data_IF_391031665870
#
_entry.id   IF_391031665870
#
_cell.length_a   1.000
_cell.length_b   1.000
_cell.length_c   1.000
_cell.angle_alpha   90.00
_cell.angle_beta   90.00
_cell.angle_gamma   90.00
#
_symmetry.space_group_name_H-M   'P 1'
#
loop_
_entity.id
_entity.type
_entity.pdbx_description
1 polymer ?
#
# COMPACT_ATOMS: atom_id res chain seq x y z
N UNK A 1 -7.29 -9.76 0.64
CA UNK A 1 -7.66 -10.29 1.64
C UNK A 1 -9.26 -10.47 1.80
N UNK A 2 -9.94 -12.01 2.16
CA UNK A 2 -10.99 -11.73 1.62
C UNK A 2 -11.83 -13.02 3.23
N UNK A 3 -13.09 -12.60 3.60
CA UNK A 3 -13.67 -13.33 4.55
C UNK A 3 -15.11 -13.83 4.08
N UNK A 4 -14.93 -15.27 4.30
CA UNK A 4 -16.20 -16.15 4.19
C UNK A 4 -16.47 -16.99 5.44
N UNK A 5 -17.75 -17.45 5.25
CA UNK A 5 -18.36 -18.34 6.06
C UNK A 5 -18.39 -19.37 5.16
N UNK A 6 -17.52 -20.70 6.13
CA UNK A 6 -17.53 -22.08 5.55
C UNK A 6 -18.92 -22.37 6.46
N UNK A 7 -19.81 -23.01 6.15
CA UNK A 7 -20.75 -24.14 6.79
C UNK A 7 -20.30 -25.54 7.04
N UNK A 8 -20.09 -26.03 8.06
CA UNK A 8 -19.68 -27.54 8.42
C UNK A 8 -20.76 -28.03 8.20
N UNK A 9 -20.80 -29.47 8.10
CA UNK A 9 -21.76 -30.49 8.06
C UNK A 9 -22.47 -30.31 9.41
N UNK A 10 -21.79 -29.97 10.43
CA UNK A 10 -22.15 -30.28 11.60
C UNK A 10 -23.33 -28.76 11.91
N UNK A 11 -23.88 -28.20 10.99
CA UNK A 11 -24.44 -26.92 10.92
C UNK A 11 -23.78 -25.97 12.00
N UNK A 12 -22.50 -25.45 11.99
CA UNK A 12 -21.24 -24.80 12.76
C UNK A 12 -20.71 -23.71 11.87
N UNK A 13 -20.93 -22.31 12.23
CA UNK A 13 -20.73 -21.42 11.41
C UNK A 13 -19.21 -21.33 11.60
N UNK A 14 -17.90 -21.93 11.11
CA UNK A 14 -16.46 -21.05 11.08
C UNK A 14 -16.47 -19.63 9.93
N UNK A 15 -15.76 -18.53 10.28
CA UNK A 15 -15.38 -17.79 9.85
C UNK A 15 -14.07 -18.09 9.48
N UNK A 16 -13.60 -18.20 8.39
CA UNK A 16 -12.51 -18.10 7.62
C UNK A 16 -11.78 -17.15 7.19
N UNK A 17 -10.97 -16.79 7.51
CA UNK A 17 -10.18 -15.28 6.98
C UNK A 17 -9.16 -16.22 6.41
N UNK A 18 -8.72 -15.71 4.89
CA UNK A 18 -7.65 -16.13 3.96
C UNK A 18 -6.88 -14.52 3.68
N UNK A 19 -6.28 -14.44 3.92
CA UNK A 19 -4.99 -13.55 3.76
C UNK A 19 -4.39 -14.21 1.77
N UNK A 20 -4.83 -13.52 1.16
CA UNK A 20 -3.78 -13.92 0.27
C UNK A 20 -1.88 -13.92 0.26
N UNK A 21 -1.75 -14.77 0.46
CA UNK A 21 -0.46 -15.28 0.42
C UNK A 21 0.22 -14.57 -0.09
N UNK A 22 1.15 -13.96 0.40
CA UNK A 22 1.83 -12.73 -0.59
C UNK A 22 2.68 -12.97 -1.61
N UNK A 23 3.05 -14.01 -1.81
CA UNK A 23 4.09 -14.78 -2.74
C UNK A 23 3.64 -14.62 -4.44
N UNK A 24 2.40 -13.93 -4.49
CA UNK A 24 1.90 -13.47 -5.71
C UNK A 24 1.79 -12.19 -6.30
N UNK A 25 2.24 -11.38 -5.25
CA UNK A 25 1.91 -9.97 -5.39
C UNK A 25 2.73 -9.71 -6.68
N UNK A 26 2.66 -9.90 -8.00
CA UNK A 26 3.53 -9.73 -9.40
C UNK A 26 3.88 -8.12 -9.20
N UNK A 27 5.63 -8.07 -8.73
CA UNK A 27 6.58 -7.36 -9.25
C UNK A 27 6.15 -6.01 -9.88
N UNK A 28 5.28 -6.47 -11.40
CA UNK A 28 4.54 -5.93 -12.11
C UNK A 28 3.30 -4.58 -11.88
N UNK A 29 2.37 -5.46 -10.78
CA UNK A 29 1.40 -4.57 -10.14
C UNK A 29 1.72 -3.76 -9.21
N UNK A 30 2.93 -3.92 -8.39
CA UNK A 30 3.36 -3.29 -7.62
C UNK A 30 4.20 -1.73 -8.56
N UNK A 31 4.72 -1.77 -9.34
CA UNK A 31 5.01 -1.33 -10.29
C UNK A 31 4.67 -0.43 -10.87
N UNK A 32 3.42 -0.56 -11.49
CA UNK A 32 2.21 0.18 -12.35
C UNK A 32 1.50 0.55 -11.47
N UNK A 33 1.45 0.42 -9.85
CA UNK A 33 0.40 1.70 -8.95
C UNK A 33 1.40 2.95 -8.85
N UNK A 34 2.64 2.71 -8.49
CA UNK A 34 3.54 4.04 -8.69
C UNK A 34 3.30 4.61 -9.69
N UNK A 35 3.72 3.62 -10.85
CA UNK A 35 3.53 5.03 -11.92
C UNK A 35 2.57 5.41 -12.09
N UNK A 36 1.57 5.15 -11.76
CA UNK A 36 -0.09 5.51 -12.08
C UNK A 36 -0.13 6.75 -11.77
N UNK A 37 0.22 6.94 -10.04
CA UNK A 37 0.36 7.97 -8.87
C UNK A 37 1.51 9.09 -9.30
N UNK A 38 2.02 8.67 -10.02
CA UNK A 38 3.23 9.63 -10.40
C UNK A 38 2.99 9.97 -11.72
N UNK A 39 2.46 9.31 -12.11
CA UNK A 39 1.78 9.85 -13.79
C UNK A 39 0.80 10.97 -13.89
N UNK A 40 -0.61 10.64 -12.55
CA UNK A 40 -1.49 11.69 -12.33
C UNK A 40 -0.88 12.79 -11.59
N UNK A 41 0.38 12.46 -10.64
CA UNK A 41 0.71 13.82 -10.40
C UNK A 41 1.25 14.81 -11.03
N UNK A 42 2.43 14.19 -12.23
CA UNK A 42 2.82 14.87 -13.26
C UNK A 42 1.87 15.66 -14.40
N UNK A 43 0.62 14.77 -14.94
CA UNK A 43 -0.32 15.35 -15.55
C UNK A 43 -1.01 16.58 -14.86
N UNK A 44 -1.39 16.48 -13.60
CA UNK A 44 -2.14 17.53 -12.99
C UNK A 44 -0.77 19.26 -12.61
N UNK A 45 0.60 18.78 -12.40
CA UNK A 45 1.75 19.27 -12.57
C UNK A 45 1.79 20.55 -13.96
N UNK A 46 1.66 19.47 -14.89
CA UNK A 46 1.78 20.20 -16.05
C UNK A 46 0.73 21.02 -16.46
N UNK A 47 -0.38 21.02 -16.07
CA UNK A 47 -1.79 21.57 -16.09
C UNK A 47 -1.82 22.88 -15.51
N UNK A 48 -1.51 22.65 -14.31
CA UNK A 48 -1.29 23.45 -13.08
C UNK A 48 -0.07 24.58 -13.47
N UNK A 49 1.02 24.55 -14.65
CA UNK A 49 1.63 25.23 -14.67
C UNK A 49 1.32 25.69 -16.17
N UNK A 50 0.65 25.17 -17.13
CA UNK A 50 0.63 25.57 -18.10
C UNK A 50 -1.04 27.07 -18.11
N UNK A 51 -2.16 27.03 -16.75
CA UNK A 51 -2.99 27.61 -16.35
C UNK A 51 -2.37 28.60 -15.74
N UNK A 52 -1.43 28.33 -15.28
CA UNK A 52 -0.44 29.61 -14.59
C UNK A 52 -0.33 30.52 -15.75
N UNK A 53 0.35 30.00 -16.64
CA UNK A 53 1.22 31.14 -17.77
C UNK A 53 -0.26 31.39 -18.57
N UNK A 54 -1.10 30.79 -18.58
CA UNK A 54 -2.46 31.57 -19.38
C UNK A 54 -2.91 32.83 -18.40
N UNK A 55 -3.24 32.91 -16.96
CA UNK A 55 -3.11 33.86 -16.09
C UNK A 55 -4.83 33.58 -15.78
N UNK A 56 -5.67 32.63 -16.31
CA UNK A 56 -6.80 32.39 -15.84
C UNK A 56 -7.18 31.54 -14.56
N UNK A 57 -6.85 32.71 -13.42
CA UNK A 57 -7.41 32.36 -12.18
C UNK A 57 -7.90 31.28 -11.89
N UNK A 58 -9.50 30.81 -12.27
CA UNK A 58 -10.39 30.03 -12.22
C UNK A 58 -9.90 28.81 -12.10
N UNK A 59 -9.35 28.44 -13.08
CA UNK A 59 -8.58 26.93 -13.76
C UNK A 59 -7.79 26.72 -13.06
N UNK A 60 -7.10 28.20 -12.92
CA UNK A 60 -5.78 28.03 -12.10
C UNK A 60 -6.01 26.96 -10.76
N UNK A 61 -6.48 27.30 -10.29
CA UNK A 61 -7.68 26.68 -8.88
C UNK A 61 -7.66 25.64 -8.88
N UNK A 62 -8.83 25.31 -9.78
CA UNK A 62 -9.17 23.84 -10.31
C UNK A 62 -7.95 22.87 -10.40
N UNK A 63 -6.91 23.20 -11.14
CA UNK A 63 -6.03 22.58 -11.13
C UNK A 63 -5.11 22.26 -10.26
N UNK A 64 -5.11 23.40 -9.14
CA UNK A 64 -3.89 23.57 -7.77
C UNK A 64 -4.74 22.59 -6.88
N UNK A 65 -5.88 22.66 -6.86
CA UNK A 65 -6.72 21.44 -6.07
C UNK A 65 -6.43 20.00 -6.40
N UNK A 66 -6.31 20.21 -7.75
CA UNK A 66 -5.77 18.61 -8.10
C UNK A 66 -5.29 18.19 -7.54
N UNK A 67 -4.17 19.09 -7.92
CA UNK A 67 -2.47 18.32 -7.99
C UNK A 67 -2.36 18.41 -6.48
N UNK A 68 -2.94 19.20 -5.43
CA UNK A 68 -2.83 19.04 -3.84
C UNK A 68 -3.55 17.73 -3.47
N UNK A 69 -4.53 17.55 -4.01
CA UNK A 69 -5.36 16.25 -3.65
C UNK A 69 -3.91 14.84 -4.48
N UNK A 70 -3.40 15.36 -5.77
CA UNK A 70 -2.57 14.11 -6.03
C UNK A 70 -1.55 13.48 -5.00
N UNK A 71 -1.02 15.12 -4.70
CA UNK A 71 0.18 15.11 -3.91
C UNK A 71 -0.01 14.36 -2.36
N UNK A 72 -1.42 14.20 -1.65
CA UNK A 72 -1.77 13.67 -0.68
C UNK A 72 -2.05 12.43 -0.61
N UNK A 73 -2.83 11.81 -2.16
CA UNK A 73 -2.73 10.54 -2.53
C UNK A 73 -1.38 10.12 -2.31
N UNK A 74 -0.49 10.50 -2.98
CA UNK A 74 1.02 10.08 -2.77
C UNK A 74 1.99 10.26 -1.31
N UNK A 75 1.48 10.86 -1.06
CA UNK A 75 2.26 11.37 0.40
C UNK A 75 1.72 10.09 1.40
N UNK A 76 0.67 9.84 1.42
CA UNK A 76 -0.05 8.83 2.41
C UNK A 76 0.19 7.52 1.76
N UNK A 77 0.32 7.15 0.54
CA UNK A 77 0.86 5.52 0.21
C UNK A 77 2.25 5.41 0.28
N UNK A 78 3.05 6.70 0.36
CA UNK A 78 4.40 6.71 0.70
C UNK A 78 4.74 6.36 2.20
N UNK A 79 4.12 7.07 2.99
CA UNK A 79 4.01 7.08 4.74
C UNK A 79 3.69 5.26 4.84
N UNK A 80 2.56 4.80 4.26
CA UNK A 80 2.30 3.80 4.78
C UNK A 80 3.22 2.76 4.31
N UNK A 81 3.86 2.80 2.98
CA UNK A 81 4.90 2.31 2.68
C UNK A 81 6.13 1.85 3.20
N UNK A 82 6.60 2.67 4.03
CA UNK A 82 7.49 3.16 4.92
C UNK A 82 7.50 2.47 6.06
N UNK A 83 6.05 2.74 6.86
CA UNK A 83 5.75 2.13 8.40
C UNK A 83 5.72 0.73 7.93
N UNK A 84 5.09 0.41 7.07
CA UNK A 84 5.14 -1.20 6.80
C UNK A 84 6.94 -2.01 6.58
N UNK A 85 7.67 -1.31 6.02
CA UNK A 85 8.88 -2.04 6.24
C UNK A 85 9.58 -1.90 7.69
N UNK A 86 9.32 -0.41 8.05
CA UNK A 86 9.30 -0.73 9.71
C UNK A 86 8.77 -1.30 10.71
N UNK A 87 8.15 -1.48 10.77
CA UNK A 87 7.19 -2.83 11.14
C UNK A 87 7.79 -3.83 11.36
N UNK A 88 7.51 -4.78 9.73
CA UNK A 88 8.58 -5.43 9.35
C UNK A 88 10.07 -5.79 9.87
N UNK A 89 10.77 -5.00 9.86
CA UNK A 89 11.86 -4.94 10.28
C UNK A 89 12.10 -5.28 11.95
N UNK A 90 11.54 -4.31 12.59
CA UNK A 90 11.45 -4.14 14.37
C UNK A 90 10.59 -5.83 14.47
N UNK A 91 9.51 -6.29 13.72
CA UNK A 91 9.04 -7.45 14.32
C UNK A 91 10.91 -8.51 13.71
N UNK A 92 11.32 -8.47 12.99
CA UNK A 92 12.35 -9.33 12.58
C UNK A 92 13.71 -9.21 13.62
N UNK A 93 13.66 -7.86 14.14
CA UNK A 93 14.76 -7.82 15.16
C UNK A 93 14.36 -8.01 16.44
N UNK A 94 13.24 -8.23 16.93
CA UNK A 94 12.84 -8.48 18.08
C UNK A 94 12.56 -10.16 18.29
N UNK A 95 12.34 -10.83 16.71
CA UNK A 95 12.50 -11.72 16.81
C UNK A 95 13.67 -12.80 17.45
N UNK A 96 14.10 -13.13 18.28
CA UNK A 96 14.95 -13.96 19.13
C UNK A 96 14.99 -15.42 18.25
N UNK A 97 15.96 -14.87 17.35
CA UNK A 97 16.49 -16.18 16.16
C UNK A 97 17.02 -17.49 17.32
N UNK A 98 18.08 -16.65 17.84
CA UNK A 98 18.61 -18.27 18.42
C UNK A 98 17.55 -18.77 19.43
N UNK A 99 16.42 -18.46 20.12
CA UNK A 99 15.47 -19.14 20.73
C UNK A 99 14.32 -19.98 19.85
N UNK A 100 14.21 -19.31 18.75
CA UNK A 100 13.34 -20.34 17.20
C UNK A 100 14.13 -21.39 16.83
N UNK A 101 16.04 -20.58 16.51
CA UNK A 101 16.47 -21.97 16.20
C UNK A 101 16.93 -23.06 17.40
N UNK A 102 17.29 -22.75 18.55
CA UNK A 102 17.30 -23.62 19.20
C UNK A 102 15.80 -24.78 20.01
N UNK A 103 14.64 -23.96 19.47
CA UNK A 103 13.51 -24.27 19.39
C UNK A 103 13.25 -25.84 19.03
N UNK A 104 13.53 -25.50 17.28
CA UNK A 104 12.95 -26.26 16.19
C UNK A 104 14.49 -27.26 16.34
N UNK A 105 15.58 -26.59 16.26
CA UNK A 105 16.33 -27.65 15.86
C UNK A 105 17.21 -28.51 17.06
N UNK A 106 16.92 -27.85 18.42
CA UNK A 106 17.26 -28.74 19.43
C UNK A 106 16.67 -29.53 20.70
N UNK A 107 14.59 -29.63 19.88
CA UNK A 107 14.03 -30.12 20.39
C UNK A 107 13.36 -30.98 19.48
N UNK A 108 13.86 -31.53 18.40
CA UNK A 108 13.77 -32.23 17.46
C UNK A 108 14.81 -33.45 18.05
#
# INVERSE_FOLDING_TARGET
MIWWIDANPDYSNKIVFQSSEENSLSNMDKNIFWYALYAYFLIWLMQTIQMLMSLQFCWFLLCFICLFLSFYNLFNFWQCSKEQRKMVANVMSNVNLNYIYNKIFYNM
#
